data_IF_658083799115
#
_entry.id   IF_658083799115
#
_cell.length_a   1.000
_cell.length_b   1.000
_cell.length_c   1.000
_cell.angle_alpha   90.00
_cell.angle_beta   90.00
_cell.angle_gamma   90.00
#
_symmetry.space_group_name_H-M   'P 1'
#
loop_
_entity.id
_entity.type
_entity.pdbx_description
1 polymer ?
#
# COMPACT_ATOMS: atom_id res chain seq x y z
N UNK A 1 -34.08 -40.77 -25.94
CA UNK A 1 -33.50 -40.40 -27.16
C UNK A 1 -33.18 -38.50 -27.11
N UNK A 2 -34.43 -38.24 -28.25
CA UNK A 2 -33.72 -36.91 -28.29
C UNK A 2 -34.48 -35.73 -27.37
N UNK A 3 -35.25 -36.17 -25.97
CA UNK A 3 -34.70 -35.56 -24.81
C UNK A 3 -33.42 -35.83 -24.10
N UNK A 4 -33.38 -36.34 -24.21
CA UNK A 4 -31.22 -36.43 -23.81
C UNK A 4 -30.43 -35.37 -24.50
N UNK A 5 -30.31 -35.58 -25.64
CA UNK A 5 -30.08 -34.67 -26.97
C UNK A 5 -29.84 -33.22 -26.54
N UNK A 6 -31.30 -32.99 -25.92
CA UNK A 6 -31.94 -31.54 -26.05
C UNK A 6 -30.90 -30.99 -24.91
N UNK A 7 -31.45 -31.85 -24.00
CA UNK A 7 -30.59 -31.47 -22.63
C UNK A 7 -29.17 -31.33 -22.51
N UNK A 8 -28.37 -32.13 -23.18
CA UNK A 8 -26.71 -31.84 -23.52
C UNK A 8 -26.33 -30.51 -24.45
N UNK A 9 -27.17 -30.24 -25.16
CA UNK A 9 -27.12 -29.29 -26.20
C UNK A 9 -27.62 -27.94 -25.09
N UNK A 10 -28.31 -28.10 -24.39
CA UNK A 10 -28.30 -27.28 -23.52
C UNK A 10 -27.05 -26.67 -22.42
N UNK A 11 -27.05 -28.08 -21.53
CA UNK A 11 -25.81 -27.17 -20.54
C UNK A 11 -24.66 -27.44 -21.49
N UNK A 12 -24.53 -27.39 -22.96
CA UNK A 12 -23.12 -26.88 -23.76
C UNK A 12 -23.25 -25.27 -24.00
N UNK A 13 -24.47 -24.66 -24.64
CA UNK A 13 -24.85 -23.58 -24.50
C UNK A 13 -25.04 -22.68 -23.40
N UNK A 14 -25.20 -23.39 -22.44
CA UNK A 14 -24.79 -22.81 -21.04
C UNK A 14 -23.60 -22.81 -20.40
N UNK A 15 -22.72 -23.75 -20.71
CA UNK A 15 -21.50 -23.39 -20.20
C UNK A 15 -20.83 -22.77 -21.14
N UNK A 16 -20.96 -23.04 -22.25
CA UNK A 16 -20.37 -21.60 -22.94
C UNK A 16 -20.23 -20.15 -23.13
N UNK A 17 -21.92 -19.70 -22.40
CA UNK A 17 -22.24 -18.51 -22.06
C UNK A 17 -21.43 -17.60 -21.00
N UNK A 18 -20.65 -18.99 -19.70
CA UNK A 18 -20.24 -18.87 -18.81
C UNK A 18 -18.80 -18.56 -18.82
N UNK A 19 -18.16 -18.83 -20.21
CA UNK A 19 -16.91 -18.51 -20.64
C UNK A 19 -16.91 -17.54 -21.38
N UNK A 20 -17.18 -16.64 -21.11
CA UNK A 20 -17.24 -14.73 -21.78
C UNK A 20 -15.47 -14.71 -21.25
N UNK A 21 -14.67 -14.57 -22.01
CA UNK A 21 -13.94 -14.03 -21.96
C UNK A 21 -13.50 -12.45 -22.37
N UNK A 22 -13.85 -11.55 -21.26
CA UNK A 22 -13.73 -10.50 -21.37
C UNK A 22 -12.14 -9.93 -21.03
N UNK A 23 -12.03 -9.01 -22.12
CA UNK A 23 -10.62 -8.94 -22.54
C UNK A 23 -10.05 -7.63 -21.21
N UNK A 24 -9.40 -7.94 -20.19
CA UNK A 24 -8.70 -7.25 -19.77
C UNK A 24 -8.03 -6.34 -20.10
N UNK A 25 -8.21 -4.90 -19.41
CA UNK A 25 -7.58 -4.13 -20.13
C UNK A 25 -5.57 -4.75 -19.71
N UNK A 26 -4.91 -3.05 -20.01
CA UNK A 26 -3.28 -3.60 -19.81
C UNK A 26 -3.07 -3.01 -18.10
N UNK A 27 -2.12 -3.81 -17.39
CA UNK A 27 -2.05 -3.59 -16.00
C UNK A 27 -1.39 -2.55 -15.71
N UNK A 28 -0.70 -1.85 -16.69
CA UNK A 28 -0.25 -0.19 -16.73
C UNK A 28 -1.10 1.06 -16.70
N UNK A 29 -2.39 0.56 -17.26
CA UNK A 29 -3.09 1.71 -17.58
C UNK A 29 -4.18 1.77 -16.28
N UNK A 30 -4.36 0.51 -15.68
CA UNK A 30 -5.20 0.78 -14.99
C UNK A 30 -4.78 1.08 -13.29
N UNK A 31 -3.24 0.93 -13.25
CA UNK A 31 -2.58 1.10 -11.99
C UNK A 31 -1.81 2.84 -12.44
N UNK A 32 -1.86 3.11 -13.85
CA UNK A 32 -1.69 4.34 -13.96
C UNK A 32 -2.66 5.75 -13.55
N UNK A 33 -4.10 4.99 -14.13
CA UNK A 33 -4.89 5.62 -13.72
C UNK A 33 -5.00 6.30 -12.07
N UNK A 34 -4.83 4.61 -11.05
CA UNK A 34 -5.14 4.91 -9.81
C UNK A 34 -4.39 5.82 -9.41
N UNK A 35 -3.40 6.09 -9.90
CA UNK A 35 -2.08 6.83 -9.37
C UNK A 35 -2.32 8.71 -10.17
N UNK A 36 -2.80 8.61 -11.30
CA UNK A 36 -2.88 9.81 -11.28
C UNK A 36 -4.55 10.52 -10.70
N UNK A 37 -5.16 9.68 -10.29
CA UNK A 37 -6.21 10.40 -9.10
C UNK A 37 -5.83 10.44 -7.92
N UNK A 38 -4.94 9.90 -7.34
CA UNK A 38 -4.08 10.06 -5.91
C UNK A 38 -3.16 11.44 -6.26
N UNK A 39 -2.34 11.77 -7.49
CA UNK A 39 -1.95 12.87 -7.96
C UNK A 39 -2.93 14.10 -7.87
N UNK A 40 -3.98 13.98 -8.35
CA UNK A 40 -5.08 15.03 -8.15
C UNK A 40 -6.04 15.26 -6.91
N UNK A 41 -5.53 14.59 -6.02
CA UNK A 41 -6.06 14.30 -4.36
C UNK A 41 -7.57 14.24 -4.75
N UNK A 42 -7.54 13.23 -5.73
CA UNK A 42 -9.49 12.48 -5.67
C UNK A 42 -9.16 10.98 -5.05
N UNK A 43 -8.63 11.07 -3.58
CA UNK A 43 -8.38 10.04 -2.88
C UNK A 43 -9.62 8.54 -2.90
N UNK A 44 -10.58 8.89 -2.67
CA UNK A 44 -11.64 8.37 -2.46
C UNK A 44 -11.57 7.45 -4.30
N UNK A 45 -11.69 8.10 -4.98
CA UNK A 45 -11.83 7.68 -6.17
C UNK A 45 -10.22 6.43 -6.88
N UNK A 46 -8.80 7.01 -5.70
CA UNK A 46 -7.53 6.79 -5.71
C UNK A 46 -7.74 5.29 -5.50
N UNK A 47 -8.20 5.22 -4.46
CA UNK A 47 -8.70 3.91 -3.66
C UNK A 47 -9.22 2.83 -4.41
N UNK A 48 -10.29 3.37 -5.03
CA UNK A 48 -11.46 2.28 -5.45
C UNK A 48 -10.54 2.34 -6.92
N UNK A 49 -9.85 2.51 -7.46
CA UNK A 49 -9.35 2.50 -8.73
C UNK A 49 -7.92 1.48 -8.33
N UNK A 50 -6.77 1.34 -7.09
CA UNK A 50 -6.18 0.78 -6.42
C UNK A 50 -6.55 -0.57 -6.01
N UNK A 51 -8.20 -0.50 -5.54
CA UNK A 51 -8.72 -1.97 -5.42
C UNK A 51 -8.74 -2.80 -6.34
N UNK A 52 -9.86 -2.06 -7.21
CA UNK A 52 -9.73 -2.64 -8.37
C UNK A 52 -8.71 -3.53 -9.37
N UNK A 53 -7.81 -2.74 -9.46
CA UNK A 53 -6.24 -2.71 -9.62
C UNK A 53 -5.91 -4.16 -9.04
N UNK A 54 -5.85 -4.58 -7.79
CA UNK A 54 -5.60 -5.83 -7.10
C UNK A 54 -6.06 -6.70 -7.25
N UNK A 55 -7.67 -6.85 -7.22
CA UNK A 55 -9.41 -7.85 -7.46
C UNK A 55 -8.53 -8.12 -9.36
N UNK A 56 -8.13 -7.37 -9.96
CA UNK A 56 -7.96 -7.31 -11.86
C UNK A 56 -6.77 -8.78 -11.71
N UNK A 57 -5.75 -7.85 -11.32
CA UNK A 57 -4.16 -8.02 -11.36
C UNK A 57 -4.10 -9.07 -10.09
N UNK A 58 -4.36 -9.50 -8.92
CA UNK A 58 -3.66 -9.90 -7.94
C UNK A 58 -2.09 -10.88 -8.32
N UNK A 59 -1.95 -11.17 -9.10
CA UNK A 59 -0.40 -11.66 -9.19
C UNK A 59 0.72 -10.74 -9.52
N UNK A 60 0.45 -8.97 -10.17
CA UNK A 60 0.86 -8.44 -10.94
C UNK A 60 2.50 -8.31 -9.63
N UNK A 61 3.38 -7.64 -10.30
CA UNK A 61 4.18 -6.86 -9.48
C UNK A 61 3.71 -5.55 -8.71
N UNK A 62 2.73 -5.03 -9.24
CA UNK A 62 2.35 -4.09 -8.59
C UNK A 62 1.34 -3.80 -7.76
N UNK A 63 0.70 -4.81 -7.41
CA UNK A 63 -0.17 -5.83 -6.66
C UNK A 63 -0.23 -5.25 -5.50
N UNK A 64 1.05 -5.44 -4.70
CA UNK A 64 1.34 -5.08 -3.02
C UNK A 64 1.73 -3.60 -3.31
N UNK A 65 2.02 -3.02 -3.97
CA UNK A 65 2.28 -1.72 -3.93
C UNK A 65 0.78 -0.72 -4.11
N UNK A 66 -0.38 -1.25 -5.28
CA UNK A 66 -1.42 -1.23 -5.14
C UNK A 66 -1.79 -1.41 -3.91
N UNK A 67 -2.23 -2.28 -3.12
CA UNK A 67 -3.06 -2.43 -1.95
C UNK A 67 -2.25 -2.03 -0.78
N UNK A 68 -1.04 -1.94 -0.65
CA UNK A 68 -0.11 -0.38 0.49
C UNK A 68 -0.97 0.52 0.26
N UNK A 69 -0.95 1.54 -1.34
CA UNK A 69 -1.17 3.04 -1.76
C UNK A 69 -2.53 2.52 -0.77
N UNK A 70 -3.59 1.93 -0.73
CA UNK A 70 -4.79 1.92 -0.17
C UNK A 70 -4.80 2.32 0.98
N UNK A 71 -4.06 1.54 2.32
CA UNK A 71 -3.71 2.04 3.50
C UNK A 71 -3.09 2.84 3.88
N UNK A 72 -2.34 3.46 2.98
CA UNK A 72 -1.45 4.79 3.31
C UNK A 72 -2.66 5.89 2.73
N UNK A 73 -3.22 5.88 1.94
CA UNK A 73 -4.02 6.96 1.37
C UNK A 73 -5.53 7.48 2.28
N UNK A 74 -6.07 6.11 3.21
CA UNK A 74 -7.25 5.98 4.07
C UNK A 74 -6.02 6.32 5.28
N UNK A 75 -4.74 6.21 5.81
CA UNK A 75 -4.26 6.75 7.08
C UNK A 75 -3.69 8.17 7.24
N UNK A 76 -3.48 8.73 5.70
CA UNK A 76 -3.08 10.06 5.89
C UNK A 76 -4.00 11.03 4.98
N UNK A 77 -4.74 10.57 4.15
CA UNK A 77 -5.51 11.88 3.25
C UNK A 77 -7.20 12.11 3.92
N UNK A 78 -7.47 10.23 3.75
CA UNK A 78 -9.15 10.52 4.31
C UNK A 78 -8.86 9.99 5.62
N UNK A 79 -8.01 10.22 6.96
CA UNK A 79 -8.02 9.85 7.92
C UNK A 79 -9.12 8.65 8.57
N UNK A 80 -9.15 7.69 7.78
CA UNK A 80 -9.80 6.56 8.18
C UNK A 80 -9.05 5.62 8.89
N UNK A 81 -8.69 5.68 10.09
CA UNK A 81 -7.71 4.73 10.67
C UNK A 81 -8.03 2.91 10.67
N UNK A 82 -9.35 3.09 10.42
CA UNK A 82 -9.98 1.65 10.58
C UNK A 82 -10.05 0.85 9.57
N UNK A 83 -10.58 1.64 8.48
CA UNK A 83 -10.26 1.19 7.02
C UNK A 83 -8.41 0.87 6.67
N UNK A 84 -7.62 2.05 7.11
CA UNK A 84 -6.19 2.10 6.93
C UNK A 84 -6.14 0.55 7.37
N UNK A 85 -5.94 0.52 9.13
CA UNK A 85 -5.73 -0.93 9.59
C UNK A 85 -5.99 -2.00 8.77
N UNK A 86 -7.64 -2.29 8.23
CA UNK A 86 -7.55 -3.78 7.55
C UNK A 86 -7.19 -3.57 6.37
N UNK A 87 -6.98 -2.69 5.45
CA UNK A 87 -5.99 -2.18 4.08
C UNK A 87 -4.39 -3.13 4.21
N UNK A 88 -3.59 -2.31 5.57
CA UNK A 88 -2.40 -2.66 5.43
C UNK A 88 -2.79 -4.21 6.20
N UNK A 89 -3.43 -4.61 7.44
CA UNK A 89 -3.23 -6.22 7.82
C UNK A 89 -3.41 -7.20 5.85
N UNK A 90 -4.58 -6.33 5.02
CA UNK A 90 -4.80 -7.21 3.80
C UNK A 90 -3.05 -7.21 3.18
N UNK A 91 -2.75 -6.16 2.89
CA UNK A 91 -1.42 -6.13 2.34
C UNK A 91 -0.55 -7.21 2.81
N UNK A 92 -0.01 -6.76 4.40
CA UNK A 92 0.59 -8.50 4.47
C UNK A 92 0.29 -9.66 5.05
N UNK A 93 -1.22 -10.13 4.80
CA UNK A 93 -1.48 -11.17 4.54
C UNK A 93 -1.15 -11.79 3.46
N UNK A 94 -1.64 -10.65 2.57
CA UNK A 94 -1.86 -11.36 0.75
C UNK A 94 -0.46 -11.12 0.25
N UNK A 95 0.29 -9.76 0.55
CA UNK A 95 1.36 -9.56 -0.30
C UNK A 95 2.57 -9.22 0.11
N UNK A 96 2.98 -9.96 1.37
CA UNK A 96 4.17 -9.87 2.25
C UNK A 96 5.62 -10.65 1.63
N UNK A 97 4.80 -11.70 1.11
CA UNK A 97 5.76 -12.86 0.65
C UNK A 97 6.35 -12.25 -1.27
N UNK A 98 5.40 -11.18 -1.57
CA UNK A 98 5.67 -10.70 -3.06
C UNK A 98 6.01 -9.14 -2.98
N UNK A 99 5.86 -8.83 -1.40
CA UNK A 99 6.42 -7.23 -1.61
C UNK A 99 8.22 -6.90 -1.11
N UNK A 100 8.72 -5.71 -1.22
CA UNK A 100 10.09 -5.31 -1.17
C UNK A 100 10.04 -5.59 0.74
N UNK A 101 10.82 -6.37 0.88
CA UNK A 101 11.12 -5.57 2.85
C UNK A 101 11.03 -4.81 3.01
N UNK A 102 11.10 -3.42 2.21
CA UNK A 102 11.07 -2.32 3.09
C UNK A 102 9.83 -1.64 3.52
N UNK A 103 9.28 -2.45 2.28
CA UNK A 103 7.28 -1.97 1.83
C UNK A 103 6.57 -2.62 3.17
N UNK A 104 6.97 -4.02 3.47
CA UNK A 104 6.33 -4.94 4.50
C UNK A 104 7.02 -4.16 5.82
N UNK A 105 7.99 -3.58 6.28
CA UNK A 105 8.52 -2.80 7.15
C UNK A 105 7.69 -2.14 7.45
N UNK A 106 7.21 -0.51 6.25
CA UNK A 106 6.50 0.38 6.53
C UNK A 106 5.25 -0.01 6.38
N UNK A 107 4.57 -0.87 6.40
CA UNK A 107 3.09 -1.85 6.67
C UNK A 107 3.41 -2.27 7.92
N UNK A 108 4.21 -2.39 8.49
CA UNK A 108 4.73 -2.72 9.79
C UNK A 108 4.39 -1.75 10.70
N UNK A 109 4.91 -0.66 11.09
CA UNK A 109 5.71 0.55 10.96
C UNK A 109 4.42 1.49 11.50
N UNK A 110 3.31 1.46 9.79
CA UNK A 110 2.30 2.09 9.88
C UNK A 110 1.35 1.70 11.06
N UNK A 111 0.73 0.11 11.34
CA UNK A 111 -0.13 -0.58 11.81
C UNK A 111 0.20 -0.48 13.35
N UNK A 112 1.54 -0.24 13.87
CA UNK A 112 2.37 0.04 14.83
C UNK A 112 1.96 1.35 15.65
N UNK A 113 1.99 2.39 14.89
CA UNK A 113 1.55 3.52 15.28
C UNK A 113 0.21 4.36 14.41
N UNK A 114 -0.81 3.56 13.83
CA UNK A 114 -1.55 4.23 13.05
C UNK A 114 -2.29 5.07 14.32
N UNK A 115 -2.56 6.40 13.53
CA UNK A 115 -3.65 7.28 14.57
C UNK A 115 -3.06 8.10 15.82
N UNK A 116 -1.87 7.41 16.30
CA UNK A 116 -0.92 8.02 17.00
C UNK A 116 -0.22 9.26 16.82
N UNK A 117 -0.38 9.84 17.89
CA UNK A 117 0.24 11.54 18.02
C UNK A 117 1.81 11.20 18.29
N UNK A 118 2.51 12.04 17.45
CA UNK A 118 3.73 11.88 17.22
C UNK A 118 4.66 11.40 19.00
N UNK A 119 4.07 12.00 19.81
CA UNK A 119 4.55 12.33 21.28
C UNK A 119 4.12 11.36 21.86
N UNK A 120 3.32 10.04 21.77
CA UNK A 120 3.11 9.04 21.65
C UNK A 120 4.29 7.75 21.58
N UNK A 121 5.26 8.43 20.68
CA UNK A 121 6.40 7.13 20.09
C UNK A 121 6.97 7.61 21.01
N UNK A 122 7.32 6.22 22.08
CA UNK A 122 8.22 6.61 22.55
C UNK A 122 10.09 6.06 22.11
N UNK A 123 9.90 5.34 20.82
CA UNK A 123 10.71 5.19 20.31
C UNK A 123 11.38 6.64 19.35
N UNK A 124 10.83 7.30 19.26
CA UNK A 124 10.93 8.59 19.01
C UNK A 124 11.16 9.71 20.11
N UNK A 125 10.74 9.84 21.36
CA UNK A 125 10.48 10.99 21.94
C UNK A 125 11.94 10.72 22.12
N UNK A 126 12.99 9.91 22.63
CA UNK A 126 14.56 9.38 23.24
C UNK A 126 15.26 9.80 22.38
N UNK A 127 15.13 9.96 20.67
CA UNK A 127 15.91 11.13 20.04
C UNK A 127 15.35 12.34 20.25
N UNK A 128 14.12 13.12 20.15
CA UNK A 128 13.93 14.48 20.22
C UNK A 128 14.79 15.08 21.43
N UNK A 129 14.71 14.57 22.46
CA UNK A 129 15.47 15.25 23.92
C UNK A 129 16.92 15.32 23.46
N UNK A 130 17.69 14.42 22.94
CA UNK A 130 19.29 14.32 22.82
C UNK A 130 19.45 15.88 22.28
N UNK A 131 18.57 16.27 20.97
CA UNK A 131 19.09 17.45 20.18
C UNK A 131 18.78 18.47 20.93
N UNK A 132 17.96 18.91 22.48
CA UNK A 132 18.32 19.81 23.39
C UNK A 132 19.49 20.07 23.91
N UNK A 133 20.50 19.08 24.16
CA UNK A 133 21.38 19.27 25.01
C UNK A 133 22.73 19.13 24.28
N UNK A 134 22.57 19.02 22.83
CA UNK A 134 23.94 19.32 22.18
C UNK A 134 24.23 20.63 21.47
N UNK A 135 23.22 21.82 22.01
CA UNK A 135 23.46 22.69 21.54
C UNK A 135 24.15 24.07 22.64
N UNK A 136 24.38 23.39 23.94
CA UNK A 136 24.52 24.31 24.74
C UNK A 136 26.47 24.06 25.02
N UNK A 137 26.91 23.26 24.82
CA UNK A 137 28.21 22.26 24.74
C UNK A 137 29.23 22.94 23.44
N UNK A 138 29.16 24.02 22.57
CA UNK A 138 30.17 24.04 21.58
C UNK A 138 30.98 26.02 21.88
N UNK A 139 31.04 25.67 23.71
CA UNK A 139 31.83 27.14 23.61
C UNK A 139 32.88 26.87 24.99
N UNK A 140 33.42 25.68 24.96
CA UNK A 140 34.68 25.58 25.70
C UNK A 140 35.51 24.61 25.55
N UNK A 141 35.94 24.35 24.28
CA UNK A 141 37.28 23.79 24.39
C UNK A 141 38.15 24.34 22.79
N UNK A 142 39.12 24.89 23.17
CA UNK A 142 39.62 25.35 22.33
C UNK A 142 41.06 24.15 22.27
N UNK A 143 41.89 24.57 20.67
CA UNK A 143 42.90 23.60 20.59
C UNK A 143 43.15 21.86 20.11
N UNK A 144 42.71 22.04 18.91
CA UNK A 144 43.68 21.43 17.77
C UNK A 144 44.24 21.88 16.61
N UNK A 145 45.73 21.73 16.89
CA UNK A 145 46.20 22.71 15.09
C UNK A 145 46.53 20.95 14.53
N UNK A 146 45.82 21.09 13.51
CA UNK A 146 46.22 20.52 12.18
C UNK A 146 47.52 21.42 11.07
N UNK A 147 48.65 21.01 11.42
CA UNK A 147 49.70 21.47 10.59
C UNK A 147 49.37 20.54 9.41
N UNK A 148 49.50 21.49 7.99
CA UNK A 148 49.15 20.98 6.68
C UNK A 148 50.55 20.55 6.35
N UNK A 149 51.18 19.33 5.71
CA UNK A 149 52.07 18.80 4.89
C UNK A 149 51.59 18.99 3.49
#
# INVERSE_FOLDING_TARGET
>A
MKRIILLLTLLTVVLALVVGCEKKPPEGQVFGEAKALQEQGKFAEAVAAYEKFVQMYPKSKSAPQAQFMVGFIYANELKDVAKAEAAYKTFLNKFESMADSGMVASAQWELKYLGKDINEIEELSTIMHQDSLTETSGADSAAIQVQVH
#
